data_IF_614692276477
#
_entry.id   IF_614692276477
#
_cell.length_a   1.000
_cell.length_b   1.000
_cell.length_c   1.000
_cell.angle_alpha   90.00
_cell.angle_beta   90.00
_cell.angle_gamma   90.00
#
_symmetry.space_group_name_H-M   'P 1'
#
loop_
_entity.id
_entity.type
_entity.pdbx_description
1 polymer ?
#
# COMPACT_ATOMS: atom_id res chain seq x y z
N UNK A 1 17.49 15.19 27.37
CA UNK A 1 18.39 15.15 26.53
C UNK A 1 18.32 13.41 25.85
N UNK A 2 18.07 13.07 24.64
CA UNK A 2 17.82 11.69 24.64
C UNK A 2 19.54 10.89 24.53
N UNK A 3 19.61 9.85 24.13
CA UNK A 3 20.83 9.10 23.52
C UNK A 3 21.26 9.55 22.59
N UNK A 4 20.50 9.83 21.87
CA UNK A 4 20.54 10.08 19.97
C UNK A 4 21.11 11.48 20.06
N UNK A 5 20.36 12.36 20.86
CA UNK A 5 20.70 14.31 20.91
C UNK A 5 22.41 14.26 21.75
N UNK A 6 22.54 13.40 22.43
CA UNK A 6 23.88 13.52 22.63
C UNK A 6 24.93 12.79 21.48
N UNK A 7 24.86 11.88 20.90
CA UNK A 7 25.55 11.51 20.16
C UNK A 7 25.73 12.18 18.84
N UNK A 8 24.50 12.50 18.04
CA UNK A 8 24.26 12.71 17.24
C UNK A 8 23.36 14.02 16.95
N UNK A 9 23.48 15.56 17.25
CA UNK A 9 22.51 15.98 17.42
C UNK A 9 21.93 16.46 15.90
N UNK A 10 22.89 16.21 14.78
CA UNK A 10 21.81 16.71 13.52
C UNK A 10 20.70 16.03 12.98
N UNK A 11 21.32 14.63 13.46
CA UNK A 11 19.88 13.49 12.93
C UNK A 11 18.62 13.22 14.05
N UNK A 12 19.23 14.28 15.55
CA UNK A 12 18.16 14.47 16.11
C UNK A 12 17.18 15.29 15.78
N UNK A 13 18.09 16.57 15.21
CA UNK A 13 17.47 17.84 15.02
C UNK A 13 16.22 17.24 13.30
N UNK A 14 16.68 17.31 12.87
CA UNK A 14 15.89 16.28 11.34
C UNK A 14 15.05 15.27 11.67
N UNK A 15 15.11 14.20 12.77
CA UNK A 15 13.73 13.37 13.44
C UNK A 15 12.69 14.39 13.83
N UNK A 16 13.12 15.36 14.81
CA UNK A 16 12.16 16.41 15.52
C UNK A 16 11.27 17.20 14.03
N UNK A 17 12.02 17.50 13.17
CA UNK A 17 11.56 18.14 11.83
C UNK A 17 10.43 17.64 11.01
N UNK A 18 11.21 16.42 11.16
CA UNK A 18 10.04 14.98 10.19
C UNK A 18 8.48 15.07 11.29
N UNK A 19 9.27 14.90 12.61
CA UNK A 19 7.48 14.99 13.61
C UNK A 19 7.34 16.01 13.02
N UNK A 20 7.54 17.50 13.42
CA UNK A 20 6.81 18.14 12.77
C UNK A 20 6.33 18.12 11.64
N UNK A 21 6.80 18.45 10.74
CA UNK A 21 5.85 17.86 9.48
C UNK A 21 4.57 16.67 9.48
N UNK A 22 4.81 15.99 10.29
CA UNK A 22 3.97 14.64 9.96
C UNK A 22 2.73 15.30 11.18
N UNK A 23 2.60 16.20 11.82
CA UNK A 23 2.18 16.99 13.42
C UNK A 23 1.54 18.16 12.24
N UNK A 24 1.89 18.76 11.69
CA UNK A 24 1.13 20.22 11.24
C UNK A 24 0.94 20.11 10.22
N UNK A 25 1.07 18.93 9.04
CA UNK A 25 0.05 18.53 7.70
C UNK A 25 -0.61 17.26 7.98
N UNK A 26 -1.68 17.27 7.00
CA UNK A 26 -1.95 16.46 6.67
C UNK A 26 -1.98 15.49 5.99
N UNK A 27 -1.47 14.43 5.92
CA UNK A 27 -1.04 13.46 5.07
C UNK A 27 -1.89 12.33 4.56
N UNK A 28 -2.26 12.70 3.39
CA UNK A 28 -3.14 11.97 2.11
C UNK A 28 -2.51 11.46 1.32
N UNK A 29 -1.06 10.88 1.20
CA UNK A 29 -0.52 9.81 0.54
C UNK A 29 -1.52 8.21 1.00
N UNK A 30 -2.07 7.56 0.09
CA UNK A 30 -2.66 6.37 -0.09
C UNK A 30 -2.43 5.24 0.45
N UNK A 31 -0.41 5.63 0.49
CA UNK A 31 0.40 4.50 0.89
C UNK A 31 0.69 4.28 2.31
N UNK A 32 0.81 5.62 2.79
CA UNK A 32 1.29 6.39 4.16
C UNK A 32 -0.10 6.03 5.03
N UNK A 33 0.70 5.68 6.37
CA UNK A 33 0.18 5.58 7.69
C UNK A 33 0.94 5.92 8.91
N UNK A 34 0.14 6.41 10.23
CA UNK A 34 0.82 6.18 11.02
C UNK A 34 0.91 4.99 12.03
N UNK A 35 2.06 4.89 12.82
CA UNK A 35 2.00 3.36 13.64
C UNK A 35 1.64 3.83 15.11
N UNK A 36 1.26 2.65 15.74
CA UNK A 36 1.38 2.86 16.74
C UNK A 36 3.09 2.95 17.73
N UNK A 37 2.73 3.69 18.68
CA UNK A 37 4.28 3.68 19.84
C UNK A 37 4.99 2.14 19.90
N UNK A 38 4.00 1.52 20.55
CA UNK A 38 4.80 -0.24 20.37
C UNK A 38 5.18 -0.55 19.30
N UNK A 39 4.70 -0.21 17.95
CA UNK A 39 5.42 -0.96 16.89
C UNK A 39 7.06 -0.13 16.76
N UNK A 40 6.53 1.37 17.06
CA UNK A 40 7.58 1.91 16.65
C UNK A 40 8.50 1.40 18.15
N UNK A 41 8.91 1.28 19.17
CA UNK A 41 9.20 0.29 20.78
C UNK A 41 9.94 -0.56 19.81
N UNK A 42 9.34 -1.96 19.56
CA UNK A 42 9.83 -3.10 18.94
C UNK A 42 10.75 -2.95 17.76
N UNK A 43 10.82 -1.73 17.06
CA UNK A 43 11.43 -1.71 16.21
C UNK A 43 12.95 -0.99 16.49
N UNK A 44 12.97 0.12 17.26
CA UNK A 44 13.50 0.58 17.76
C UNK A 44 14.77 -0.28 18.65
N UNK A 45 14.21 -1.69 19.02
CA UNK A 45 14.37 -2.71 20.27
C UNK A 45 16.01 -3.12 19.81
N UNK A 46 16.23 -3.99 21.22
CA UNK A 46 17.94 -4.80 20.72
C UNK A 46 17.92 -5.96 20.07
N UNK A 47 16.78 -6.12 18.93
CA UNK A 47 16.84 -7.08 18.27
C UNK A 47 17.57 -6.64 17.11
N UNK A 48 17.74 -5.18 16.84
CA UNK A 48 18.71 -5.19 15.53
C UNK A 48 19.83 -5.82 15.59
N UNK A 49 20.51 -6.06 16.72
CA UNK A 49 21.64 -6.84 17.25
C UNK A 49 21.89 -8.20 16.76
N UNK A 50 20.72 -8.82 16.16
CA UNK A 50 20.20 -10.25 16.24
C UNK A 50 20.39 -10.84 14.76
N UNK A 51 21.52 -11.34 14.36
CA UNK A 51 21.90 -12.11 13.58
C UNK A 51 21.10 -13.19 13.23
N UNK A 52 19.62 -13.63 12.53
CA UNK A 52 19.04 -15.07 12.36
C UNK A 52 18.89 -15.60 11.02
N UNK A 53 19.96 -15.72 10.38
CA UNK A 53 19.69 -16.96 8.88
C UNK A 53 19.30 -17.83 9.08
N UNK A 54 18.51 -18.29 7.91
CA UNK A 54 16.97 -19.55 7.96
C UNK A 54 16.11 -19.14 8.43
N UNK A 55 15.03 -20.04 9.66
CA UNK A 55 13.83 -19.90 9.83
C UNK A 55 13.76 -20.55 11.32
N UNK A 56 12.90 -20.51 12.24
CA UNK A 56 12.27 -20.82 13.53
C UNK A 56 12.75 -22.33 13.48
N UNK A 57 13.50 -22.76 14.27
CA UNK A 57 14.10 -23.98 14.56
C UNK A 57 15.03 -24.62 13.73
N UNK A 58 15.54 -23.65 13.12
CA UNK A 58 16.21 -24.25 11.51
C UNK A 58 17.12 -23.18 11.18
N UNK A 59 18.09 -22.36 12.51
CA UNK A 59 19.18 -21.17 12.41
C UNK A 59 20.32 -21.76 11.94
N UNK A 60 20.77 -21.02 11.15
CA UNK A 60 22.58 -21.08 10.94
C UNK A 60 23.53 -20.74 12.41
N UNK A 61 22.78 -19.92 12.67
CA UNK A 61 23.35 -19.55 14.11
C UNK A 61 23.08 -19.70 15.24
N UNK A 62 23.52 -19.63 16.22
CA UNK A 62 23.32 -19.97 17.83
C UNK A 62 22.53 -18.63 18.23
N UNK A 63 22.07 -18.92 19.48
CA UNK A 63 21.22 -17.49 20.18
C UNK A 63 20.15 -16.72 19.68
N UNK A 64 19.42 -18.03 18.81
CA UNK A 64 18.12 -17.68 18.39
C UNK A 64 16.62 -17.69 19.12
N UNK A 65 16.91 -18.89 20.10
CA UNK A 65 15.72 -19.00 20.99
C UNK A 65 14.63 -17.84 20.87
N UNK A 66 14.81 -16.59 21.38
CA UNK A 66 14.30 -15.97 21.56
C UNK A 66 13.63 -15.22 20.27
N UNK A 67 14.53 -14.99 19.26
CA UNK A 67 13.93 -14.62 17.96
C UNK A 67 13.39 -15.51 17.02
N UNK A 68 13.10 -16.66 17.42
CA UNK A 68 12.45 -17.88 16.96
C UNK A 68 10.62 -17.52 17.54
N UNK A 69 10.75 -17.28 18.86
CA UNK A 69 9.65 -17.05 19.28
C UNK A 69 8.68 -15.80 18.93
N UNK A 70 9.55 -14.85 18.28
CA UNK A 70 8.64 -14.02 17.61
C UNK A 70 8.66 -13.72 16.21
N UNK A 71 9.72 -14.61 15.39
CA UNK A 71 9.24 -15.06 14.43
C UNK A 71 8.14 -15.64 13.98
N UNK A 72 7.67 -16.60 15.00
CA UNK A 72 6.83 -17.62 14.92
C UNK A 72 5.34 -17.22 15.40
N UNK A 73 5.23 -16.07 16.46
CA UNK A 73 4.18 -15.23 16.83
C UNK A 73 3.49 -14.35 15.71
N UNK A 74 4.70 -13.52 14.53
CA UNK A 74 4.21 -13.10 13.25
C UNK A 74 3.84 -13.96 12.37
N UNK A 75 4.41 -15.06 11.95
CA UNK A 75 3.78 -16.23 10.88
C UNK A 75 2.30 -16.39 11.79
N UNK A 76 2.19 -16.70 12.71
CA UNK A 76 0.88 -17.39 13.48
C UNK A 76 -0.07 -16.41 13.16
N UNK A 77 0.23 -15.08 13.65
CA UNK A 77 -0.45 -14.27 14.00
C UNK A 77 -0.92 -13.77 12.03
N UNK A 78 -0.05 -13.95 11.50
CA UNK A 78 -0.31 -12.90 9.98
C UNK A 78 -1.21 -14.64 9.53
N UNK A 79 -0.82 -16.10 9.66
CA UNK A 79 -2.30 -16.98 9.05
C UNK A 79 -3.45 -16.91 9.63
N UNK A 80 -3.32 -16.16 10.88
CA UNK A 80 -4.98 -15.85 11.88
C UNK A 80 -5.74 -14.68 11.07
N UNK A 81 -4.80 -13.67 10.83
CA UNK A 81 -5.70 -12.44 10.51
C UNK A 81 -5.82 -12.65 8.93
N UNK A 82 -5.58 -13.64 8.00
CA UNK A 82 -5.96 -13.74 6.83
C UNK A 82 -6.55 -15.17 6.23
N UNK A 83 -6.29 -15.83 7.22
CA UNK A 83 -6.78 -17.14 6.69
C UNK A 83 -5.98 -17.55 6.02
N UNK A 84 -4.28 -17.71 5.91
CA UNK A 84 -3.75 -18.75 5.13
C UNK A 84 -3.20 -19.40 5.63
N UNK A 85 -2.55 -20.55 4.72
CA UNK A 85 -1.86 -22.19 5.12
C UNK A 85 -0.59 -21.42 5.67
N UNK A 86 0.33 -20.80 5.24
CA UNK A 86 1.75 -20.35 5.00
C UNK A 86 1.95 -19.09 5.14
N UNK A 87 3.05 -18.83 5.65
CA UNK A 87 3.38 -17.45 5.79
C UNK A 87 4.80 -17.08 5.76
N UNK A 88 5.51 -16.30 5.18
CA UNK A 88 6.97 -15.67 5.50
C UNK A 88 7.52 -14.23 5.27
N UNK A 89 7.03 -14.03 6.82
CA UNK A 89 7.56 -12.42 7.20
C UNK A 89 8.77 -11.82 7.24
N UNK A 90 9.65 -12.61 6.15
CA UNK A 90 11.14 -12.35 6.31
C UNK A 90 11.02 -11.56 5.38
N UNK A 91 10.34 -11.15 4.54
CA UNK A 91 10.54 -9.84 2.84
C UNK A 91 10.60 -8.78 3.41
N UNK A 92 11.84 -8.04 3.67
CA UNK A 92 12.52 -6.54 3.82
C UNK A 92 11.46 -5.28 2.91
N UNK A 93 10.62 -5.58 1.44
CA UNK A 93 9.71 -4.73 1.03
C UNK A 93 8.51 -5.53 0.63
N UNK A 94 7.17 -5.18 0.19
CA UNK A 94 6.61 -5.48 -0.96
C UNK A 94 7.34 -5.99 -2.51
N UNK A 95 8.25 -4.78 -2.45
CA UNK A 95 8.86 -5.72 -3.70
C UNK A 95 9.72 -7.01 -3.76
N UNK A 96 10.65 -7.10 -2.59
CA UNK A 96 11.65 -8.49 -2.38
C UNK A 96 10.06 -9.20 -2.09
N UNK A 97 9.19 -9.19 -1.87
CA UNK A 97 8.07 -10.08 -1.83
C UNK A 97 7.46 -10.67 -2.88
N UNK A 98 7.22 -10.10 -3.59
CA UNK A 98 7.04 -9.96 -5.51
C UNK A 98 8.19 -10.44 -6.22
N UNK A 99 9.25 -10.04 -5.43
CA UNK A 99 10.67 -10.64 -6.38
C UNK A 99 10.72 -11.76 -5.75
N UNK A 100 10.70 -12.40 -4.69
CA UNK A 100 10.48 -13.86 -4.14
C UNK A 100 9.60 -14.59 -4.66
N UNK A 101 8.69 -14.05 -4.94
CA UNK A 101 7.63 -15.18 -5.88
C UNK A 101 7.81 -15.47 -6.90
N UNK A 102 8.47 -14.42 -8.29
CA UNK A 102 8.72 -14.41 -9.21
C UNK A 102 10.32 -15.76 -9.02
N UNK A 103 11.18 -15.03 -8.40
CA UNK A 103 12.49 -16.36 -8.22
C UNK A 103 11.93 -17.22 -7.56
N UNK A 104 10.85 -17.32 -6.86
CA UNK A 104 10.70 -19.31 -6.68
C UNK A 104 10.21 -19.86 -7.65
N UNK A 105 9.03 -19.13 -8.59
CA UNK A 105 8.35 -19.81 -9.66
C UNK A 105 8.35 -19.78 -11.56
N UNK A 106 9.13 -18.49 -11.52
CA UNK A 106 9.04 -17.93 -12.60
C UNK A 106 11.00 -18.51 -13.39
N UNK A 107 10.91 -18.33 -14.48
CA UNK A 107 12.30 -18.23 -15.44
C UNK A 107 12.28 -17.00 -15.98
N UNK A 108 13.49 -16.64 -16.20
CA UNK A 108 13.85 -15.21 -17.07
C UNK A 108 13.05 -15.88 -18.59
N UNK A 109 12.40 -14.63 -19.28
CA UNK A 109 11.54 -15.12 -20.27
C UNK A 109 10.41 -15.68 -20.40
N UNK A 110 9.82 -16.18 -18.95
CA UNK A 110 8.48 -16.82 -19.04
C UNK A 110 7.25 -15.37 -19.00
N UNK A 111 6.12 -15.68 -19.59
CA UNK A 111 4.95 -14.66 -19.89
C UNK A 111 4.36 -14.06 -18.46
N UNK A 112 3.82 -12.78 -18.12
CA UNK A 112 3.19 -12.44 -17.02
C UNK A 112 2.87 -11.50 -17.42
N UNK A 113 0.80 -11.86 -16.57
CA UNK A 113 -0.30 -10.89 -16.87
C UNK A 113 -0.27 -10.27 -15.75
N UNK A 114 0.16 -8.78 -15.72
CA UNK A 114 -0.35 -7.78 -14.28
C UNK A 114 -1.04 -6.62 -14.98
N UNK A 115 -0.89 -5.99 -14.06
CA UNK A 115 -2.13 -4.71 -14.50
C UNK A 115 -0.97 -3.89 -14.98
N UNK A 116 -1.73 -2.44 -16.07
CA UNK A 116 -0.93 -1.41 -16.26
C UNK A 116 -0.85 -0.73 -15.42
N UNK A 117 0.86 0.06 -15.39
CA UNK A 117 1.39 0.61 -14.54
C UNK A 117 -0.16 1.91 -14.47
N UNK A 118 0.17 2.57 -16.24
CA UNK A 118 -0.89 3.57 -16.34
C UNK A 118 -1.98 3.66 -15.54
N UNK A 119 -2.91 2.35 -15.70
CA UNK A 119 -4.69 2.00 -14.84
C UNK A 119 -4.48 1.67 -13.22
N UNK A 120 -3.30 1.99 -13.16
CA UNK A 120 -3.34 1.72 -11.27
C UNK A 120 -2.24 0.64 -11.02
N UNK A 121 -1.93 -0.07 -12.08
CA UNK A 121 -0.73 -1.27 -11.09
C UNK A 121 0.35 -0.62 -10.31
N UNK A 122 1.16 -1.89 -10.52
CA UNK A 122 2.47 -1.05 -9.20
C UNK A 122 3.56 -1.23 -10.23
N UNK A 123 4.73 -0.91 -10.25
CA UNK A 123 5.62 -1.09 -10.54
C UNK A 123 6.62 -2.55 -11.02
N UNK A 124 5.96 -3.59 -9.78
CA UNK A 124 6.67 -4.58 -9.60
C UNK A 124 5.68 -5.51 -10.40
N UNK A 125 4.61 -5.11 -11.35
CA UNK A 125 3.94 -5.75 -11.99
C UNK A 125 3.88 -5.88 -13.23
N UNK A 126 5.31 -5.82 -14.04
CA UNK A 126 5.68 -5.77 -15.14
C UNK A 126 6.02 -4.57 -15.87
N UNK A 127 6.42 -2.88 -15.12
CA UNK A 127 6.98 -1.96 -15.66
C UNK A 127 8.64 -2.26 -16.02
N UNK A 128 8.58 -1.55 -17.09
CA UNK A 128 9.36 -1.77 -18.14
C UNK A 128 11.23 -1.34 -17.37
N UNK A 129 10.78 -0.61 -16.26
CA UNK A 129 11.95 0.11 -15.49
C UNK A 129 12.34 -0.31 -14.70
N UNK A 130 11.44 -1.67 -14.11
CA UNK A 130 11.28 -2.63 -12.76
C UNK A 130 11.79 -3.87 -13.63
N UNK A 131 12.47 -5.06 -12.40
CA UNK A 131 13.19 -6.44 -12.44
C UNK A 131 11.90 -7.01 -13.60
N UNK A 132 10.91 -7.22 -12.75
CA UNK A 132 9.86 -7.72 -13.57
C UNK A 132 9.37 -7.68 -14.87
N UNK A 133 10.01 -6.09 -15.66
CA UNK A 133 9.55 -5.62 -17.02
C UNK A 133 10.93 -6.28 -17.43
N UNK A 134 11.96 -6.52 -16.68
CA UNK A 134 13.36 -6.65 -17.92
C UNK A 134 13.34 -8.00 -17.93
N UNK A 135 12.70 -9.10 -17.13
CA UNK A 135 13.24 -10.11 -16.74
C UNK A 135 11.95 -11.14 -17.51
N UNK A 136 10.82 -10.58 -17.30
CA UNK A 136 10.13 -11.50 -18.08
C UNK A 136 9.29 -10.82 -19.24
N UNK A 137 8.39 -12.07 -20.22
CA UNK A 137 7.61 -11.08 -21.30
C UNK A 137 5.92 -10.66 -20.45
N UNK A 138 5.95 -9.24 -20.34
CA UNK A 138 4.91 -8.47 -19.79
C UNK A 138 3.57 -8.18 -20.52
N UNK A 139 2.32 -8.97 -20.48
CA UNK A 139 0.86 -8.65 -21.11
C UNK A 139 0.53 -7.84 -19.96
N UNK A 140 0.28 -6.72 -20.49
CA UNK A 140 -0.92 -5.88 -19.62
C UNK A 140 -2.36 -5.99 -19.68
N UNK A 141 -3.29 -6.40 -18.67
CA UNK A 141 -4.66 -5.81 -18.35
C UNK A 141 -4.69 -4.35 -18.29
N UNK A 142 -5.69 -3.55 -18.66
CA UNK A 142 -6.13 -2.62 -17.91
C UNK A 142 -7.42 -2.74 -17.41
N UNK A 143 -8.11 -0.94 -17.69
CA UNK A 143 -9.66 -0.53 -17.45
C UNK A 143 -10.35 -0.57 -18.75
N UNK A 144 -11.77 -0.37 -18.70
CA UNK A 144 -12.13 0.13 -19.81
C UNK A 144 -12.26 1.53 -19.61
N UNK A 145 -12.34 2.32 -20.94
CA UNK A 145 -12.04 3.58 -21.22
C UNK A 145 -13.40 4.03 -20.35
N UNK A 146 -15.02 3.69 -20.43
CA UNK A 146 -15.72 4.74 -20.27
C UNK A 146 -16.01 4.77 -18.49
N UNK A 147 -16.19 3.57 -18.01
CA UNK A 147 -16.29 2.86 -16.83
C UNK A 147 -14.99 3.25 -15.42
N UNK A 148 -13.92 2.90 -16.76
CA UNK A 148 -12.32 2.87 -16.05
C UNK A 148 -12.30 2.19 -14.72
N UNK A 149 -13.12 0.81 -15.13
CA UNK A 149 -12.81 -0.56 -13.99
C UNK A 149 -12.33 -1.56 -14.68
N UNK A 150 -11.98 -2.60 -14.27
CA UNK A 150 -11.67 -3.49 -14.75
C UNK A 150 -12.98 -4.59 -15.95
N UNK A 151 -12.74 -4.21 -16.64
CA UNK A 151 -13.12 -5.39 -18.06
C UNK A 151 -12.82 -6.67 -17.65
N UNK A 152 -13.58 -7.99 -17.48
CA UNK A 152 -13.51 -8.55 -17.20
C UNK A 152 -13.35 -10.19 -18.06
N UNK A 153 -14.14 -9.30 -19.22
CA UNK A 153 -14.08 -10.13 -19.98
C UNK A 153 -13.23 -10.10 -21.64
N UNK A 154 -12.65 -8.65 -21.36
CA UNK A 154 -11.00 -8.53 -21.79
C UNK A 154 -10.42 -8.84 -21.40
N UNK A 155 -10.14 -8.96 -19.38
CA UNK A 155 -8.97 -10.00 -19.00
C UNK A 155 -8.66 -11.45 -19.29
N UNK A 156 -9.85 -11.78 -19.43
CA UNK A 156 -10.03 -13.12 -19.85
C UNK A 156 -9.35 -13.23 -21.21
N UNK A 157 -9.96 -12.94 -22.07
CA UNK A 157 -9.67 -12.69 -23.61
C UNK A 157 -7.85 -12.47 -23.66
N UNK A 158 -7.82 -11.47 -22.88
CA UNK A 158 -5.97 -11.41 -22.64
C UNK A 158 -5.35 -12.61 -22.31
N UNK A 159 -5.62 -13.01 -21.36
CA UNK A 159 -5.33 -14.27 -20.53
C UNK A 159 -5.22 -15.72 -21.59
N UNK A 160 -6.44 -15.69 -22.23
CA UNK A 160 -6.24 -16.61 -23.20
C UNK A 160 -5.49 -16.74 -24.45
N UNK A 161 -5.22 -15.50 -24.81
CA UNK A 161 -4.30 -15.60 -25.78
C UNK A 161 -2.64 -15.58 -25.38
N UNK A 162 -2.71 -14.75 -24.11
CA UNK A 162 -1.21 -14.85 -24.00
C UNK A 162 -0.36 -16.33 -23.24
N UNK A 163 -1.71 -16.72 -22.77
CA UNK A 163 -1.07 -18.17 -21.79
C UNK A 163 0.07 -17.74 -20.76
N UNK A 164 -0.17 -17.19 -19.57
CA UNK A 164 0.91 -16.72 -18.73
C UNK A 164 1.20 -17.86 -18.09
N UNK A 165 2.68 -17.76 -17.58
CA UNK A 165 2.45 -18.50 -16.81
C UNK A 165 1.99 -18.11 -14.96
N UNK A 166 1.93 -16.85 -14.95
CA UNK A 166 1.69 -15.79 -13.67
C UNK A 166 0.41 -14.75 -14.05
N UNK A 167 -0.11 -14.77 -13.28
CA UNK A 167 -1.32 -13.78 -13.32
C UNK A 167 -0.77 -12.85 -12.04
N UNK A 168 -1.39 -11.16 -12.53
CA UNK A 168 -0.96 -10.55 -11.33
C UNK A 168 -1.95 -9.26 -11.06
N UNK A 169 -2.84 -10.06 -9.86
CA UNK A 169 -3.75 -8.87 -9.37
C UNK A 169 -3.27 -8.00 -8.20
N UNK A 170 -4.22 -6.89 -7.87
CA UNK A 170 -4.05 -5.72 -6.80
C UNK A 170 -3.27 -4.90 -7.94
N UNK A 171 -3.76 -3.63 -7.10
CA UNK A 171 -3.33 -1.72 -7.47
C UNK A 171 -2.95 -1.11 -6.37
N UNK A 172 -2.36 -0.48 -6.80
CA UNK A 172 -2.02 1.25 -6.11
C UNK A 172 -2.53 2.08 -5.91
N UNK A 173 -3.50 2.53 -7.52
CA UNK A 173 -4.22 3.46 -7.54
C UNK A 173 -5.91 3.15 -8.13
N UNK A 174 -6.03 1.68 -8.12
CA UNK A 174 -7.12 1.11 -8.27
C UNK A 174 -8.11 0.96 -7.08
N UNK A 175 -9.19 2.29 -7.43
CA UNK A 175 -10.03 2.32 -6.37
C UNK A 175 -11.24 2.16 -5.81
N UNK A 176 -11.70 0.94 -7.03
CA UNK A 176 -12.44 -0.39 -7.15
C UNK A 176 -12.29 -1.92 -6.21
N UNK A 177 -13.37 -2.71 -5.62
CA UNK A 177 -13.05 -3.66 -5.56
C UNK A 177 -12.85 -4.45 -6.67
N UNK A 178 -11.71 -5.64 -5.97
CA UNK A 178 -11.23 -6.52 -7.58
C UNK A 178 -11.89 -8.20 -7.16
N UNK A 179 -12.90 -8.22 -8.19
CA UNK A 179 -13.15 -10.10 -8.48
C UNK A 179 -12.16 -10.96 -8.20
N UNK A 180 -11.49 -11.41 -7.22
CA UNK A 180 -10.34 -12.51 -7.43
C UNK A 180 -10.96 -13.79 -7.57
N UNK A 181 -12.24 -13.86 -6.90
CA UNK A 181 -12.78 -15.11 -8.00
C UNK A 181 -12.54 -15.36 -9.69
N UNK A 182 -13.18 -14.42 -10.49
CA UNK A 182 -13.56 -14.56 -11.71
C UNK A 182 -12.24 -14.58 -11.91
N UNK A 183 -11.13 -13.62 -11.28
CA UNK A 183 -9.56 -13.58 -11.76
C UNK A 183 -8.83 -14.72 -11.89
N UNK A 184 -8.99 -15.67 -10.55
CA UNK A 184 -8.68 -17.13 -10.54
C UNK A 184 -9.06 -18.22 -11.33
N UNK A 185 -10.71 -18.56 -11.46
CA UNK A 185 -10.88 -18.69 -12.62
C UNK A 185 -10.46 -18.71 -13.99
N UNK A 186 -10.20 -17.65 -14.58
CA UNK A 186 -9.39 -17.36 -15.95
C UNK A 186 -7.73 -17.68 -15.81
N UNK A 187 -7.08 -17.68 -14.59
CA UNK A 187 -5.89 -18.12 -14.50
C UNK A 187 -5.72 -19.40 -14.26
N UNK A 188 -6.88 -20.42 -13.70
CA UNK A 188 -7.07 -21.87 -14.48
C UNK A 188 -7.25 -21.98 -15.50
N UNK A 189 -8.15 -21.59 -15.81
CA UNK A 189 -8.30 -22.46 -17.51
C UNK A 189 -7.00 -21.74 -18.14
N UNK A 190 -5.90 -21.90 -17.99
CA UNK A 190 -4.68 -21.50 -18.58
C UNK A 190 -3.61 -22.28 -17.39
N UNK A 191 -3.94 -22.91 -16.91
CA UNK A 191 -3.04 -23.57 -15.77
C UNK A 191 -2.20 -22.56 -15.13
N UNK A 192 -2.48 -21.05 -15.08
CA UNK A 192 -1.13 -20.12 -14.75
C UNK A 192 -1.46 -20.10 -13.31
N UNK A 193 -0.38 -19.84 -12.71
CA UNK A 193 -0.35 -19.40 -11.62
C UNK A 193 -0.90 -17.96 -11.07
N UNK A 194 -2.24 -18.05 -9.91
CA UNK A 194 -2.99 -16.66 -9.66
C UNK A 194 -2.10 -15.96 -8.26
N UNK A 195 -1.82 -14.97 -8.56
CA UNK A 195 -1.20 -14.00 -7.64
C UNK A 195 -1.75 -12.99 -7.22
N UNK A 196 -1.63 -12.40 -6.07
CA UNK A 196 -2.55 -10.92 -5.54
C UNK A 196 -1.53 -10.45 -4.72
N UNK A 197 -1.11 -9.05 -4.95
CA UNK A 197 -0.55 -8.29 -4.66
C UNK A 197 -1.36 -7.30 -3.74
N UNK A 198 -1.70 -8.02 -2.22
CA UNK A 198 -2.71 -6.74 -1.31
C UNK A 198 -2.22 -5.82 -0.54
N UNK A 199 -1.11 -4.86 -1.46
CA UNK A 199 -0.45 -4.00 -0.24
C UNK A 199 -1.05 -2.83 0.43
N UNK A 200 -2.15 -2.35 -0.96
CA UNK A 200 -2.68 -0.75 -0.61
C UNK A 200 -4.30 -1.44 0.30
N UNK A 201 -4.35 -2.88 0.06
CA UNK A 201 -6.29 -3.02 1.27
C UNK A 201 -5.83 -3.81 2.28
N UNK A 202 -4.85 -4.75 2.28
CA UNK A 202 -3.98 -5.35 3.32
C UNK A 202 -5.32 -5.47 4.57
N UNK A 203 -4.72 -4.42 4.81
CA UNK A 203 -5.99 -3.63 6.36
C UNK A 203 -6.93 -3.52 6.46
N UNK A 204 -7.80 -3.92 5.27
CA UNK A 204 -9.59 -3.62 5.01
C UNK A 204 -9.07 -5.24 4.48
N UNK A 205 -8.84 -6.34 3.90
CA UNK A 205 -9.10 -7.75 3.78
C UNK A 205 -8.88 -8.00 5.52
N UNK A 206 -8.05 -8.00 6.25
CA UNK A 206 -7.47 -8.02 7.94
C UNK A 206 -9.16 -8.04 8.34
N UNK A 207 -10.08 -6.78 8.27
CA UNK A 207 -10.63 -6.27 8.91
C UNK A 207 -12.26 -6.83 8.39
N UNK A 208 -12.13 -7.75 7.68
CA UNK A 208 -13.01 -8.59 6.44
C UNK A 208 -14.06 -7.65 5.73
N UNK A 209 -13.73 -6.09 5.64
CA UNK A 209 -14.07 -5.17 4.38
C UNK A 209 -13.74 -5.09 3.25
N UNK A 210 -12.78 -6.09 2.62
CA UNK A 210 -12.79 -6.25 1.63
C UNK A 210 -12.79 -7.45 1.06
N UNK A 211 -13.54 -7.87 -0.15
CA UNK A 211 -12.69 -9.56 -0.32
C UNK A 211 -11.56 -10.28 -0.40
N UNK A 212 -11.36 -11.09 0.37
CA UNK A 212 -10.32 -11.62 0.50
C UNK A 212 -9.42 -12.62 -0.05
N UNK A 213 -8.48 -12.02 -0.90
CA UNK A 213 -7.62 -13.31 -2.27
C UNK A 213 -7.05 -14.58 -1.37
N UNK A 214 -6.52 -14.45 -0.15
CA UNK A 214 -6.24 -15.80 0.17
C UNK A 214 -7.22 -16.79 -0.27
N UNK A 215 -8.15 -17.02 -0.14
CA UNK A 215 -9.01 -17.65 -0.63
C UNK A 215 -9.71 -18.39 -2.33
N UNK A 216 -8.70 -17.57 -2.90
CA UNK A 216 -9.12 -17.99 -4.68
C UNK A 216 -7.16 -18.16 -4.83
N UNK A 217 -6.66 -16.84 -4.13
CA UNK A 217 -5.36 -16.96 -5.32
C UNK A 217 -4.43 -18.31 -4.55
N UNK A 218 -3.01 -18.41 -5.05
CA UNK A 218 -2.20 -19.44 -5.18
C UNK A 218 -1.34 -19.15 -4.16
N UNK A 219 -0.57 -17.60 -4.75
CA UNK A 219 0.55 -16.80 -3.52
C UNK A 219 -0.70 -15.76 -3.25
N UNK A 220 -0.20 -14.39 -2.39
CA UNK A 220 -0.66 -13.28 -1.94
C UNK A 220 0.73 -12.53 -1.00
N UNK A 221 1.03 -11.69 -1.78
CA UNK A 221 1.62 -10.62 -1.17
C UNK A 221 1.21 -9.80 -0.72
N UNK A 222 2.05 -8.72 0.38
CA UNK A 222 1.77 -7.39 0.66
C UNK A 222 3.14 -6.61 1.62
N UNK A 223 2.37 -5.24 1.55
CA UNK A 223 3.71 -4.79 2.66
C UNK A 223 2.75 -4.90 3.62
N UNK A 224 3.33 -4.35 4.39
CA UNK A 224 2.85 -4.10 5.70
C UNK A 224 2.16 -2.71 6.74
N UNK A 225 3.08 -1.89 6.02
CA UNK A 225 2.85 -0.72 6.55
C UNK A 225 1.98 0.55 5.76
N UNK A 226 0.41 0.35 5.21
CA UNK A 226 -0.22 0.79 4.33
C UNK A 226 -1.60 1.19 5.06
N UNK A 227 -2.49 0.36 4.85
CA UNK A 227 -3.57 -0.20 5.52
C UNK A 227 -3.69 -0.75 6.40
N UNK A 228 -2.74 -1.68 7.05
CA UNK A 228 -2.45 -2.56 8.11
C UNK A 228 -1.93 -1.79 9.08
N UNK A 229 -0.95 -0.58 8.96
CA UNK A 229 -0.63 -0.11 9.87
C UNK A 229 0.41 -0.65 10.53
N UNK A 230 1.49 -0.93 10.15
CA UNK A 230 2.46 -1.59 10.54
C UNK A 230 3.93 -1.42 10.01
N UNK A 231 4.83 -1.43 10.72
CA UNK A 231 5.85 -1.10 10.44
C UNK A 231 6.54 -1.57 8.90
N UNK A 232 7.68 -0.50 8.24
CA UNK A 232 7.78 -0.84 7.11
C UNK A 232 8.21 -2.10 7.06
N UNK A 233 7.98 -3.49 5.80
CA UNK A 233 7.79 -4.67 5.44
C UNK A 233 7.21 -5.36 4.49
N UNK A 234 7.69 -6.56 3.91
CA UNK A 234 6.55 -6.78 3.08
C UNK A 234 6.58 -8.28 4.10
N UNK A 235 5.29 -9.61 3.30
CA UNK A 235 5.09 -10.80 3.55
C UNK A 235 4.48 -11.34 2.32
N UNK A 236 4.60 -12.74 2.76
CA UNK A 236 3.53 -13.60 1.45
C UNK A 236 3.02 -14.64 2.18
N UNK A 237 1.98 -14.97 1.65
CA UNK A 237 0.53 -15.87 2.15
C UNK A 237 0.89 -16.47 1.03
N UNK A 238 0.76 -17.93 1.15
CA UNK A 238 0.24 -19.14 0.43
C UNK A 238 -0.41 -20.12 0.56
N UNK A 239 -0.80 -20.94 -0.59
CA UNK A 239 -0.66 -22.39 -0.29
C UNK A 239 0.32 -22.95 0.23
N UNK A 240 0.24 -24.22 0.96
CA UNK A 240 1.23 -25.22 1.58
C UNK A 240 2.68 -25.60 0.54
N UNK A 241 1.73 -26.36 -0.65
CA UNK A 241 2.60 -26.68 -1.79
C UNK A 241 3.27 -25.59 -2.36
N UNK A 242 3.63 -24.72 -2.18
CA UNK A 242 4.35 -23.80 -2.44
C UNK A 242 5.34 -22.96 -0.97
N UNK A 243 5.04 -23.51 -0.29
CA UNK A 243 5.42 -22.71 1.33
C UNK A 243 6.88 -22.87 0.86
N UNK A 244 7.47 -24.26 1.00
CA UNK A 244 8.69 -24.73 0.43
C UNK A 244 9.71 -24.13 -0.30
N UNK A 245 9.11 -23.82 -1.67
CA UNK A 245 9.56 -22.93 -2.88
C UNK A 245 10.11 -21.36 -2.33
N UNK A 246 8.73 -20.95 -1.92
CA UNK A 246 8.73 -19.18 -1.42
C UNK A 246 10.17 -19.34 -0.15
N UNK A 247 9.97 -20.34 1.03
CA UNK A 247 11.19 -20.01 2.26
C UNK A 247 12.49 -20.42 1.70
N UNK A 248 12.75 -20.72 0.71
CA UNK A 248 13.97 -21.35 -0.14
C UNK A 248 14.40 -20.04 -0.71
N UNK A 249 13.37 -19.25 -1.97
CA UNK A 249 13.53 -18.44 -2.48
C UNK A 249 13.67 -17.08 -1.75
N UNK A 250 13.04 -16.39 -0.81
CA UNK A 250 13.51 -15.71 0.14
C UNK A 250 14.62 -15.89 0.96
N UNK A 251 14.66 -16.70 1.94
CA UNK A 251 16.28 -17.06 2.15
C UNK A 251 16.72 -18.55 1.98
N UNK A 252 17.80 -19.03 1.37
CA UNK A 252 19.04 -18.13 1.19
C UNK A 252 18.73 -17.29 -0.14
N UNK A 253 18.07 -17.40 -1.03
CA UNK A 253 17.42 -17.17 -2.71
C UNK A 253 18.08 -15.68 -2.79
N UNK A 254 17.45 -14.41 -2.56
CA UNK A 254 17.66 -13.03 -2.52
C UNK A 254 17.61 -12.68 -1.60
N UNK A 255 17.84 -13.25 -0.09
CA UNK A 255 17.81 -12.33 1.31
C UNK A 255 18.42 -13.09 2.07
N UNK A 256 19.52 -12.51 2.76
CA UNK A 256 20.57 -12.97 3.98
C UNK A 256 19.66 -13.30 5.21
N UNK A 257 20.21 -12.50 6.52
CA UNK A 257 19.95 -12.29 7.28
C UNK A 257 18.46 -11.53 7.83
N UNK A 258 17.77 -12.23 8.41
CA UNK A 258 16.26 -11.38 8.49
C UNK A 258 16.79 -10.01 9.32
N UNK A 259 15.64 -9.32 9.52
CA UNK A 259 15.62 -7.68 10.19
C UNK A 259 14.74 -7.83 11.34
N UNK A 260 15.39 -8.65 12.56
CA UNK A 260 14.60 -9.60 13.51
C UNK A 260 13.74 -8.03 14.21
N UNK A 261 13.92 -6.99 14.49
CA UNK A 261 13.35 -6.23 15.25
C UNK A 261 12.33 -5.20 13.78
N UNK A 262 12.31 -5.51 13.02
CA UNK A 262 11.06 -5.23 12.10
C UNK A 262 10.31 -6.64 11.67
N UNK A 263 10.71 -7.35 12.32
CA UNK A 263 9.53 -8.93 12.45
C UNK A 263 8.91 -8.85 13.70
N UNK A 264 9.71 -8.05 14.95
CA UNK A 264 8.59 -7.91 16.13
C UNK A 264 7.85 -7.00 16.19
N UNK A 265 8.03 -5.86 15.40
CA UNK A 265 6.93 -4.62 14.83
C UNK A 265 5.71 -5.16 14.29
N UNK A 266 6.33 -5.99 13.18
CA UNK A 266 5.09 -7.01 12.46
C UNK A 266 4.37 -7.50 13.36
N UNK A 267 5.13 -8.31 13.99
CA UNK A 267 4.10 -9.04 15.14
C UNK A 267 3.63 -8.19 16.18
N UNK A 268 3.89 -6.93 16.85
CA UNK A 268 2.88 -6.33 17.26
C UNK A 268 1.68 -5.59 16.37
N UNK A 269 2.44 -5.31 15.11
CA UNK A 269 0.86 -4.57 14.46
C UNK A 269 -0.07 -5.54 14.00
N UNK A 270 0.30 -7.04 13.62
CA UNK A 270 -0.30 -8.04 13.40
C UNK A 270 -1.29 -8.37 15.01
N UNK A 271 -0.87 -8.34 16.35
CA UNK A 271 -1.58 -8.62 16.99
C UNK A 271 -2.72 -7.16 17.30
N UNK A 272 -1.99 -5.94 16.93
CA UNK A 272 -2.87 -4.78 16.85
C UNK A 272 -3.95 -4.78 16.07
N UNK A 273 -3.88 -5.85 14.55
CA UNK A 273 -5.03 -6.00 13.69
C UNK A 273 -5.79 -6.91 14.05
N UNK A 274 -5.16 -7.97 14.73
CA UNK A 274 -6.48 -9.12 15.61
C UNK A 274 -7.75 -8.68 16.17
N UNK A 275 -7.47 -7.07 16.94
CA UNK A 275 -8.15 -6.57 18.05
C UNK A 275 -9.16 -5.72 17.23
N UNK A 276 -11.11 -6.05 18.09
CA UNK A 276 -11.92 -5.47 17.44
C UNK A 276 -11.55 -3.87 16.77
N UNK A 277 -10.84 -3.27 17.85
CA UNK A 277 -10.85 -1.79 17.17
C UNK A 277 -9.99 -1.63 15.64
N UNK A 278 -9.26 -2.55 15.66
CA UNK A 278 -9.08 -2.74 14.77
C UNK A 278 -10.15 -2.68 13.40
N UNK A 279 -10.97 -3.28 13.31
CA UNK A 279 -11.86 -3.03 12.31
C UNK A 279 -12.67 -1.95 12.56
N UNK A 280 -13.07 -1.64 13.54
CA UNK A 280 -13.62 0.01 13.94
C UNK A 280 -12.57 1.16 12.45
N UNK A 281 -11.81 0.79 13.02
CA UNK A 281 -10.68 1.71 12.40
C UNK A 281 -10.63 1.62 10.73
N UNK A 282 -11.10 0.56 10.18
CA UNK A 282 -10.88 0.00 8.99
C UNK A 282 -12.15 0.90 7.85
N UNK A 283 -13.41 0.28 8.99
CA UNK A 283 -14.52 1.03 8.54
C UNK A 283 -14.59 2.36 8.15
N UNK A 284 -13.76 3.06 9.22
CA UNK A 284 -13.45 4.54 9.49
C UNK A 284 -13.00 5.18 8.05
N UNK A 285 -12.13 3.90 7.70
CA UNK A 285 -11.17 4.57 6.70
C UNK A 285 -11.78 4.32 5.21
N UNK A 286 -12.76 3.43 5.19
CA UNK A 286 -13.51 3.74 4.31
C UNK A 286 -14.60 4.41 3.60
N UNK A 287 -15.31 4.78 5.02
CA UNK A 287 -16.16 5.66 5.24
C UNK A 287 -16.06 6.93 4.87
N UNK A 288 -14.93 7.73 5.37
CA UNK A 288 -13.96 8.48 4.78
C UNK A 288 -13.66 8.74 3.68
N UNK A 289 -12.95 7.96 2.92
CA UNK A 289 -12.96 8.02 1.78
C UNK A 289 -14.45 8.10 0.73
N UNK A 290 -15.33 7.68 1.23
CA UNK A 290 -16.21 7.58 0.25
C UNK A 290 -16.69 9.04 0.61
N UNK A 291 -17.09 9.73 1.91
CA UNK A 291 -17.44 10.92 1.85
C UNK A 291 -16.32 11.86 1.21
N UNK A 292 -15.18 11.81 1.59
CA UNK A 292 -14.17 12.65 0.58
C UNK A 292 -14.13 12.09 -1.08
N UNK A 293 -14.60 11.48 -1.48
CA UNK A 293 -14.86 11.48 -2.74
C UNK A 293 -16.67 12.11 -3.06
N UNK A 294 -17.42 11.69 -2.38
CA UNK A 294 -18.73 12.97 -3.01
C UNK A 294 -17.94 14.16 -2.72
N UNK A 295 -18.21 14.68 -1.62
CA UNK A 295 -17.59 16.02 -1.10
C UNK A 295 -17.05 16.95 -2.64
N UNK A 296 -15.44 15.62 -3.08
CA UNK A 296 -14.63 16.15 -3.97
C UNK A 296 -15.71 16.57 -5.53
N UNK A 297 -16.48 15.31 -5.17
CA UNK A 297 -17.29 15.91 -7.10
C UNK A 297 -18.60 17.25 -6.40
N UNK A 298 -19.22 16.70 -5.61
CA UNK A 298 -20.09 17.88 -5.20
C UNK A 298 -18.68 19.40 -5.47
N UNK A 299 -17.87 19.61 -5.35
CA UNK A 299 -17.15 20.73 -5.52
C UNK A 299 -16.77 20.47 -6.79
N UNK A 300 -17.17 19.65 -8.14
CA UNK A 300 -16.96 19.90 -8.76
C UNK A 300 -15.66 18.97 -10.01
N UNK A 301 -14.65 18.18 -8.70
CA UNK A 301 -13.75 17.74 -9.16
C UNK A 301 -14.07 16.30 -9.88
N UNK A 302 -12.90 15.59 -10.96
CA UNK A 302 -13.77 14.26 -11.16
C UNK A 302 -12.86 13.71 -10.59
N UNK A 303 -13.56 12.36 -9.98
CA UNK A 303 -13.42 11.06 -9.43
C UNK A 303 -13.26 10.09 -10.25
N UNK A 304 -11.76 9.21 -10.70
CA UNK A 304 -11.57 8.35 -11.31
C UNK A 304 -12.59 6.97 -11.02
N UNK A 305 -13.25 6.53 -11.90
CA UNK A 305 -13.91 5.24 -11.80
C UNK A 305 -15.58 5.84 -11.21
N UNK A 306 -15.77 6.77 -11.15
CA UNK A 306 -17.08 7.59 -10.17
C UNK A 306 -16.99 7.44 -8.67
N UNK A 307 -16.00 7.01 -8.39
CA UNK A 307 -15.70 6.92 -6.78
C UNK A 307 -14.86 5.97 -6.31
N UNK A 308 -14.67 5.41 -4.61
CA UNK A 308 -14.56 4.21 -4.23
C UNK A 308 -14.74 4.03 -3.60
N UNK A 309 -14.54 2.45 -3.41
CA UNK A 309 -14.49 1.10 -2.49
C UNK A 309 -13.62 0.96 -1.62
N UNK A 310 -12.46 1.50 -1.25
CA UNK A 310 -11.39 1.23 -0.53
C UNK A 310 -11.56 2.34 -0.20
N UNK A 311 -9.85 2.52 0.61
CA UNK A 311 -9.20 3.41 1.16
C UNK A 311 -8.53 4.72 0.27
N UNK A 312 -8.24 4.49 -0.84
CA UNK A 312 -7.77 5.10 -2.47
C UNK A 312 -8.58 6.14 -2.84
N UNK A 313 -8.98 6.84 -3.46
CA UNK A 313 -8.92 7.86 -4.95
C UNK A 313 -8.19 8.62 -5.77
N UNK A 314 -8.51 8.39 -7.03
CA UNK A 314 -7.95 9.15 -8.07
C UNK A 314 -8.64 10.18 -8.51
N UNK A 315 -8.20 11.39 -8.14
CA UNK A 315 -8.94 12.68 -8.46
C UNK A 315 -8.27 13.15 -10.39
N UNK A 316 -8.90 13.44 -11.15
CA UNK A 316 -8.34 14.03 -12.41
C UNK A 316 -8.91 15.18 -11.92
N UNK A 317 -7.82 16.44 -12.29
CA UNK A 317 -7.82 17.68 -12.18
C UNK A 317 -7.32 18.44 -13.53
N UNK A 318 -8.01 17.77 -14.30
CA UNK A 318 -7.90 18.51 -16.17
C UNK A 318 -8.83 19.73 -15.91
N UNK A 319 -9.75 19.41 -15.42
CA UNK A 319 -11.11 20.25 -14.97
C UNK A 319 -10.59 21.61 -14.61
N UNK A 320 -9.86 21.45 -13.47
CA UNK A 320 -9.26 23.15 -12.90
C UNK A 320 -8.01 23.55 -13.98
N UNK A 321 -8.04 23.38 -15.01
CA UNK A 321 -6.52 24.00 -15.55
C UNK A 321 -5.01 23.45 -15.41
N UNK A 322 -5.16 22.53 -14.17
CA UNK A 322 -3.81 22.27 -13.70
C UNK A 322 -3.78 20.98 -14.32
N UNK A 323 -2.14 20.38 -13.81
CA UNK A 323 -1.53 19.67 -14.33
C UNK A 323 -1.43 18.80 -12.99
N UNK A 324 -1.12 17.01 -12.57
CA UNK A 324 -0.93 16.55 -11.41
C UNK A 324 0.03 17.12 -10.65
N UNK A 325 1.16 17.36 -11.40
CA UNK A 325 2.53 17.99 -10.68
C UNK A 325 2.08 19.37 -9.88
N UNK A 326 1.21 20.03 -10.38
CA UNK A 326 0.73 21.71 -10.73
C UNK A 326 -0.19 21.20 -9.15
N UNK A 327 -1.25 20.53 -9.07
CA UNK A 327 -1.71 20.63 -8.08
C UNK A 327 -1.59 20.09 -6.86
N UNK A 328 -0.27 18.82 -6.75
CA UNK A 328 0.41 18.66 -5.82
C UNK A 328 1.21 19.27 -4.85
N UNK A 329 1.87 20.45 -5.75
CA UNK A 329 2.43 21.49 -5.34
C UNK A 329 1.66 22.58 -4.23
N UNK A 330 0.99 22.95 -5.15
CA UNK A 330 -0.12 23.95 -4.49
C UNK A 330 -1.07 23.03 -2.79
N UNK A 331 -0.95 21.91 -3.16
CA UNK A 331 -1.63 21.12 -1.76
C UNK A 331 -0.57 21.08 -1.04
N UNK A 332 0.72 21.03 -1.30
CA UNK A 332 1.75 21.00 -0.21
C UNK A 332 2.35 22.47 0.28
N UNK A 333 2.04 23.45 -0.56
CA UNK A 333 2.35 24.39 0.17
C UNK A 333 0.92 24.80 1.05
N UNK A 334 -0.38 24.52 0.77
CA UNK A 334 -1.29 24.74 2.13
C UNK A 334 -1.07 23.76 3.07
N UNK A 335 -0.17 22.45 3.44
CA UNK A 335 -0.36 21.26 4.05
C UNK A 335 -1.03 20.29 4.05
N UNK A 336 -1.53 20.30 2.64
CA UNK A 336 -2.36 18.76 2.31
C UNK A 336 -0.39 18.09 2.29
N UNK A 337 -0.20 16.84 2.34
CA UNK A 337 0.51 15.93 1.63
C UNK A 337 -0.13 14.51 1.06
N UNK A 338 0.16 15.11 -0.80
CA UNK A 338 -0.43 13.75 -1.56
C UNK A 338 0.34 13.75 -2.58
N UNK A 339 0.39 12.99 -3.80
CA UNK A 339 1.15 12.70 -4.99
C UNK A 339 0.26 12.61 -6.26
N UNK A 340 1.33 13.16 -7.29
CA UNK A 340 0.67 13.68 -8.34
C UNK A 340 0.73 12.40 -9.26
N UNK A 341 -0.54 11.78 -10.31
CA UNK A 341 -0.48 10.00 -10.28
C UNK A 341 -1.34 10.18 -12.06
N UNK A 342 -0.96 9.77 -12.83
CA UNK A 342 -1.55 9.14 -13.82
C UNK A 342 -2.85 9.01 -13.44
N UNK A 343 -3.35 9.34 -14.56
CA UNK A 343 -5.03 8.82 -14.68
C UNK A 343 -4.92 7.63 -15.62
N UNK A 344 -5.99 6.59 -16.10
CA UNK A 344 -6.13 5.69 -16.96
C UNK A 344 -6.79 6.52 -18.38
N UNK A 345 -5.87 6.55 -19.25
CA UNK A 345 -5.75 6.78 -20.53
C UNK A 345 -4.87 8.21 -20.53
N UNK A 346 -4.52 8.72 -19.72
CA UNK A 346 -3.59 9.69 -19.30
C UNK A 346 -2.77 10.68 -20.49
N UNK A 347 -3.09 12.05 -21.44
CA UNK A 347 -2.55 12.35 -22.16
C UNK A 347 -1.00 12.97 -21.82
N UNK A 348 -0.89 13.03 -20.63
CA UNK A 348 0.51 13.79 -19.92
C UNK A 348 0.59 12.63 -19.66
N UNK A 349 2.17 13.17 -19.78
CA UNK A 349 3.63 12.24 -19.25
C UNK A 349 3.79 11.90 -17.80
N UNK A 350 4.04 10.24 -17.11
CA UNK A 350 4.23 10.07 -16.03
C UNK A 350 5.16 11.36 -15.01
N UNK A 351 5.85 11.76 -15.80
CA UNK A 351 6.29 13.07 -15.01
C UNK A 351 5.59 14.20 -14.32
N UNK A 352 4.44 14.61 -15.51
CA UNK A 352 3.64 15.66 -15.45
C UNK A 352 2.03 15.31 -14.56
N UNK A 353 1.58 13.79 -15.43
CA UNK A 353 0.22 13.46 -15.00
C UNK A 353 -1.02 14.59 -15.22
N UNK A 354 -1.87 14.19 -15.34
CA UNK A 354 -3.27 14.73 -15.24
C UNK A 354 -3.83 14.64 -13.65
N UNK A 355 -3.73 13.76 -13.07
CA UNK A 355 -4.10 13.80 -11.46
C UNK A 355 -3.55 13.41 -10.57
N UNK A 356 -3.94 13.76 -9.27
CA UNK A 356 -3.92 13.23 -7.81
C UNK A 356 -4.42 11.80 -7.41
N UNK A 357 -3.61 11.54 -6.22
CA UNK A 357 -3.98 10.36 -5.78
C UNK A 357 -4.43 10.46 -4.16
N UNK A 358 -5.40 11.04 -3.64
CA UNK A 358 -5.80 10.93 -2.02
C UNK A 358 -5.93 9.18 -1.59
N UNK A 359 -6.02 9.63 -0.31
CA UNK A 359 -5.73 8.53 0.30
C UNK A 359 -6.25 8.93 2.13
N UNK A 360 -7.37 8.18 2.72
CA UNK A 360 -7.49 8.39 4.13
C UNK A 360 -6.93 7.46 5.55
N UNK A 361 -6.12 6.79 5.22
CA UNK A 361 -5.58 5.74 6.26
C UNK A 361 -4.92 6.77 7.55
N UNK A 362 -4.19 7.70 6.88
CA UNK A 362 -3.34 8.76 8.15
C UNK A 362 -4.60 9.51 8.85
N UNK A 363 -5.32 9.76 7.78
CA UNK A 363 -5.99 11.02 8.45
C UNK A 363 -6.69 10.21 9.47
N UNK A 364 -7.41 8.64 9.49
CA UNK A 364 -8.31 8.58 10.43
C UNK A 364 -7.45 7.78 11.06
N UNK A 365 -5.99 7.25 11.26
CA UNK A 365 -5.18 6.93 12.00
C UNK A 365 -4.84 8.17 13.22
N UNK A 366 -4.97 9.49 12.61
CA UNK A 366 -4.99 10.83 13.30
C UNK A 366 -6.57 11.05 14.02
N UNK A 367 -7.37 10.80 13.34
CA UNK A 367 -8.70 10.66 14.60
C UNK A 367 -9.69 11.35 13.55
N UNK A 368 -9.58 11.76 12.34
CA UNK A 368 -10.10 12.58 11.55
C UNK A 368 -11.62 11.55 11.11
N UNK A 369 -13.01 11.77 10.85
CA UNK A 369 -13.79 11.29 11.01
C UNK A 369 -14.18 11.76 9.47
N UNK A 370 -15.70 11.36 9.12
CA UNK A 370 -16.52 11.55 8.12
C UNK A 370 -17.01 12.89 7.93
N UNK A 371 -17.34 13.67 8.87
CA UNK A 371 -17.79 15.20 9.32
C UNK A 371 -16.43 16.29 8.78
N UNK A 372 -15.05 15.65 8.85
CA UNK A 372 -14.25 16.53 8.88
C UNK A 372 -13.93 15.99 6.72
N UNK A 373 -14.43 15.24 6.17
CA UNK A 373 -14.17 14.92 4.62
C UNK A 373 -14.81 16.35 3.78
N UNK A 374 -16.03 16.90 4.43
CA UNK A 374 -16.50 17.80 3.37
C UNK A 374 -15.29 19.18 3.92
N UNK A 375 -15.03 19.44 5.43
CA UNK A 375 -13.85 20.34 5.14
C UNK A 375 -12.81 20.21 3.95
N UNK A 376 -12.61 19.23 4.12
CA UNK A 376 -11.12 18.67 3.79
C UNK A 376 -11.01 18.72 1.85
N UNK A 377 -12.28 18.47 1.79
CA UNK A 377 -12.89 18.73 0.13
C UNK A 377 -12.79 19.79 -0.36
N UNK A 378 -13.62 20.61 0.39
CA UNK A 378 -13.20 21.96 0.71
C UNK A 378 -12.12 22.92 0.19
N UNK A 379 -11.44 22.66 1.31
CA UNK A 379 -10.17 23.57 1.35
C UNK A 379 -8.86 23.14 -0.07
N UNK A 380 -9.30 21.40 -0.75
CA UNK A 380 -8.48 20.68 -1.58
C UNK A 380 -9.43 21.47 -2.99
N UNK A 381 -10.64 21.61 -3.44
CA UNK A 381 -11.46 22.75 -4.51
C UNK A 381 -10.82 24.13 -4.28
N UNK A 382 -11.00 24.56 -3.43
CA UNK A 382 -11.02 26.39 -3.42
C UNK A 382 -9.42 26.07 -3.76
N UNK A 383 -8.24 25.88 -3.34
CA UNK A 383 -7.10 26.04 -3.99
C UNK A 383 -6.83 25.41 -4.96
N UNK A 384 -6.92 23.99 -5.68
CA UNK A 384 -7.57 23.98 -7.10
C UNK A 384 -7.87 25.04 -7.92
N UNK A 385 -8.88 25.33 -7.66
CA UNK A 385 -9.55 26.41 -8.32
C UNK A 385 -9.19 27.65 -8.64
N UNK A 386 -8.08 28.41 -7.29
CA UNK A 386 -7.50 29.45 -7.22
C UNK A 386 -5.77 29.25 -7.22
N UNK A 387 -5.63 28.75 -8.14
CA UNK A 387 -3.98 28.36 -7.93
C UNK A 387 -2.58 29.42 -7.72
N UNK A 388 -3.38 30.93 -8.31
CA UNK A 388 -2.76 32.45 -8.07
C UNK A 388 -3.01 33.24 -6.84
N UNK A 389 -4.44 32.47 -6.24
CA UNK A 389 -4.69 33.49 -5.30
C UNK A 389 -3.98 33.27 -3.81
N UNK A 390 -2.67 34.10 -3.60
CA UNK A 390 -2.36 33.90 -2.04
C UNK A 390 -3.53 33.97 -0.90
N UNK A 391 -4.53 34.89 -0.85
CA UNK A 391 -5.33 34.74 0.12
C UNK A 391 -5.92 33.73 0.32
N UNK A 392 -6.60 33.01 -0.51
CA UNK A 392 -7.05 31.43 -0.43
C UNK A 392 -5.92 30.57 0.11
N UNK A 393 -5.00 30.45 -0.46
CA UNK A 393 -3.68 29.74 -0.01
C UNK A 393 -3.46 29.95 1.93
N UNK A 394 -3.51 31.41 2.23
CA UNK A 394 -3.09 31.49 3.30
C UNK A 394 -4.55 30.85 4.74
N UNK A 395 -5.60 31.41 4.18
CA UNK A 395 -7.03 30.82 4.63
C UNK A 395 -6.76 29.33 4.65
N UNK A 396 -6.75 28.94 3.62
CA UNK A 396 -6.67 26.98 3.41
C UNK A 396 -5.23 26.73 4.23
N UNK A 397 -4.38 26.99 4.56
CA UNK A 397 -3.18 27.00 5.32
C UNK A 397 -3.76 27.06 6.72
N UNK A 398 -4.64 27.78 7.23
CA UNK A 398 -4.84 27.97 8.61
C UNK A 398 -6.13 26.89 9.09
N UNK A 399 -6.68 26.83 8.16
CA UNK A 399 -8.43 25.42 8.24
C UNK A 399 -7.53 24.21 8.20
N UNK A 400 -6.32 23.85 7.84
CA UNK A 400 -5.43 22.69 7.67
C UNK A 400 -4.86 22.79 9.28
N UNK A 401 -4.64 24.07 9.26
CA UNK A 401 -3.21 24.09 11.18
C UNK A 401 -4.40 23.72 11.76
N UNK A 402 -5.85 24.36 11.73
CA UNK A 402 -6.90 23.88 12.72
C UNK A 402 -7.39 22.47 12.73
N UNK A 403 -7.23 21.89 11.62
CA UNK A 403 -7.87 19.94 11.68
C UNK A 403 -6.19 19.73 12.52
N UNK A 404 -5.26 20.05 11.89
CA UNK A 404 -4.07 19.38 12.63
C UNK A 404 -4.11 19.51 14.37
N UNK A 405 -4.44 20.45 14.82
CA UNK A 405 -4.40 21.12 16.22
C UNK A 405 -5.86 20.13 16.44
N UNK A 406 -6.78 20.16 16.26
CA UNK A 406 -8.20 19.58 16.77
C UNK A 406 -8.49 17.93 16.43
N UNK A 407 -7.13 16.81 15.86
CA UNK A 407 -6.87 15.83 15.90
C UNK A 407 -4.89 16.14 15.99
N UNK A 408 -4.64 15.57 17.14
CA UNK A 408 -3.37 15.91 17.31
C UNK A 408 -2.65 14.47 17.10
N UNK A 409 -1.40 14.32 16.62
CA UNK A 409 -0.79 12.76 16.35
C UNK A 409 0.24 12.68 17.02
N UNK A 410 0.35 11.21 17.89
CA UNK A 410 1.21 11.41 19.57
C UNK A 410 0.99 12.30 20.71
#
# INVERSE_FOLDING_TARGET
MSFLEKQDPNIQAVINQELARQRDKLEMIASENFVSQAVMEAQGSVLTNKYAEGYPGKRYYGGCENVDVIETLAIERAKRLFGAEHANVQPHSGSQANFGVYFALLQPGDTIVGMNLSHGGHLTHGSPVNVSGTYFNVVPYGVDAETQQIDYDEFRKIVLEAKPKLIIAGGSAYSRQIDFKKMAEVAHEVDAIFMVDMAHFAGLVAAGLHPNPVEHADIVTTTTHKTLRGPRGGMILCKEKYAKAIDKAIFPGIQGGPLMHVIAAKAVAFGEALQPEFKVYAQQVIDNAKALAAALQEEGLTIVSGGTDTHVMLVDVRNTGLTGKEAEHLLDEVGITCNKNTIPFDPASPFVTSGIRLGTPALTTRGLQVKDMEEIADIIAVVLKNPEDKSVHEEASKRVAALCEAYPLY
#
